data_IF_604647211600
#
_entry.id   IF_604647211600
#
_cell.length_a   1.000
_cell.length_b   1.000
_cell.length_c   1.000
_cell.angle_alpha   90.00
_cell.angle_beta   90.00
_cell.angle_gamma   90.00
#
_symmetry.space_group_name_H-M   'P 1'
#
loop_
_entity.id
_entity.type
_entity.pdbx_description
1 polymer ?
#
# COMPACT_ATOMS: atom_id res chain seq x y z
N UNK A 1 5.15 -3.60 -1.73
CA UNK A 1 5.60 -3.59 -0.49
C UNK A 1 4.58 -2.11 0.17
N UNK A 2 4.22 -2.54 1.11
CA UNK A 2 3.33 -1.25 1.99
C UNK A 2 3.89 -1.02 3.74
N UNK A 3 4.86 0.34 3.93
CA UNK A 3 5.40 -0.15 5.36
C UNK A 3 4.41 1.19 5.87
N UNK A 4 4.05 0.89 6.95
CA UNK A 4 3.28 1.97 8.16
C UNK A 4 4.85 2.44 9.33
N UNK A 5 4.79 3.40 9.43
CA UNK A 5 5.53 4.20 10.60
C UNK A 5 4.33 4.46 11.49
N UNK A 6 4.38 4.45 12.95
CA UNK A 6 3.56 4.29 14.06
C UNK A 6 4.37 4.79 14.90
N UNK A 7 3.96 6.66 15.51
CA UNK A 7 4.89 6.75 16.72
C UNK A 7 4.19 6.23 18.15
N UNK A 8 5.27 5.98 19.02
CA UNK A 8 4.81 5.45 19.86
C UNK A 8 5.79 6.46 20.76
N UNK A 9 5.78 6.95 22.27
CA UNK A 9 6.89 8.08 22.46
C UNK A 9 7.90 8.07 22.16
N UNK A 10 8.36 9.12 21.91
CA UNK A 10 10.08 9.28 21.43
C UNK A 10 10.30 8.69 20.99
N UNK A 11 10.19 7.48 20.20
CA UNK A 11 11.24 6.44 19.65
C UNK A 11 10.29 5.72 18.79
N UNK A 12 10.87 5.78 17.45
CA UNK A 12 10.47 4.70 16.34
C UNK A 12 10.38 3.27 16.06
N UNK A 13 9.87 2.85 17.01
CA UNK A 13 9.83 1.32 17.78
C UNK A 13 9.37 0.47 16.79
N UNK A 14 8.48 0.55 15.95
CA UNK A 14 7.58 -0.28 15.73
C UNK A 14 7.66 0.04 13.87
N UNK A 15 8.25 -0.04 13.32
CA UNK A 15 8.43 -0.60 11.95
C UNK A 15 7.73 -2.13 11.52
N UNK A 16 6.78 -2.28 11.22
CA UNK A 16 6.12 -3.45 10.32
C UNK A 16 6.04 -3.01 9.09
N UNK A 17 5.89 -4.11 8.39
CA UNK A 17 6.24 -4.49 7.01
C UNK A 17 5.40 -5.50 6.48
N UNK A 18 3.95 -5.58 5.47
CA UNK A 18 3.32 -6.17 4.99
C UNK A 18 3.93 -5.92 3.30
N UNK A 19 4.26 -8.21 2.53
CA UNK A 19 4.59 -7.51 1.39
C UNK A 19 3.06 -8.01 0.39
N UNK A 20 2.65 -7.57 -0.68
CA UNK A 20 1.64 -7.82 -1.30
C UNK A 20 1.77 -8.36 -2.71
N UNK A 21 1.85 -9.36 -3.12
CA UNK A 21 2.00 -10.18 -4.96
C UNK A 21 0.97 -8.81 -5.67
N UNK A 22 1.98 -8.54 -6.50
CA UNK A 22 1.50 -7.29 -7.50
C UNK A 22 0.53 -7.46 -8.49
N UNK A 23 -0.93 -7.59 -8.93
CA UNK A 23 -1.35 -7.91 -9.79
C UNK A 23 -1.86 -6.86 -10.67
N UNK A 24 -2.55 -7.44 -11.85
CA UNK A 24 -2.49 -6.82 -13.17
C UNK A 24 -4.19 -5.84 -12.52
N UNK A 25 -5.11 -6.43 -12.16
CA UNK A 25 -6.14 -5.95 -11.26
C UNK A 25 -6.44 -6.31 -10.01
N UNK A 26 -7.36 -5.79 -9.61
CA UNK A 26 -8.26 -6.01 -8.16
C UNK A 26 -7.52 -5.60 -7.18
N UNK A 27 -8.42 -6.50 -5.67
CA UNK A 27 -7.61 -5.94 -4.41
C UNK A 27 -6.54 -7.59 -3.99
N UNK A 28 -6.00 -6.73 -2.79
CA UNK A 28 -4.97 -7.47 -1.73
C UNK A 28 -5.66 -7.24 -0.59
N UNK A 29 -5.65 -8.19 0.22
CA UNK A 29 -6.13 -7.93 1.41
C UNK A 29 -4.74 -8.66 2.91
N UNK A 30 -4.44 -7.50 3.88
CA UNK A 30 -3.37 -8.25 4.80
C UNK A 30 -3.71 -7.55 6.02
N UNK A 31 -4.02 -8.40 7.19
CA UNK A 31 -3.48 -7.69 8.50
C UNK A 31 -2.34 -7.63 9.04
N UNK A 32 -2.14 -6.41 9.41
CA UNK A 32 -0.81 -5.64 9.97
C UNK A 32 -1.09 -5.18 11.11
N UNK A 33 -0.08 -6.08 12.14
CA UNK A 33 -0.09 -5.83 14.03
C UNK A 33 1.12 -4.86 14.41
N UNK A 34 0.21 -3.52 14.46
CA UNK A 34 1.22 -2.50 15.33
C UNK A 34 0.97 -2.60 16.56
N UNK A 35 1.74 -3.06 17.30
CA UNK A 35 1.85 -2.83 18.99
C UNK A 35 0.48 -3.55 19.24
N UNK A 36 -0.35 -3.36 20.38
CA UNK A 36 -1.33 -4.13 20.45
C UNK A 36 -2.61 -3.88 19.59
N UNK A 37 -2.26 -3.27 18.36
CA UNK A 37 -3.73 -2.69 17.15
C UNK A 37 -3.46 -3.71 16.25
N UNK A 38 -4.44 -4.27 15.56
CA UNK A 38 -4.73 -5.12 14.38
C UNK A 38 -5.39 -4.20 13.68
N UNK A 39 -4.48 -3.76 12.15
CA UNK A 39 -5.24 -3.07 11.18
C UNK A 39 -5.46 -3.89 10.01
N UNK A 40 -6.20 -3.92 9.12
CA UNK A 40 -7.00 -4.61 8.02
C UNK A 40 -6.44 -3.37 7.46
N UNK A 41 -5.35 -4.12 5.93
CA UNK A 41 -4.75 -3.08 5.18
C UNK A 41 -5.62 -4.13 3.67
N UNK A 42 -6.13 -3.21 2.88
CA UNK A 42 -6.72 -3.42 1.80
C UNK A 42 -5.70 -2.74 0.26
N UNK A 43 -5.09 -3.76 -0.71
CA UNK A 43 -4.29 -2.79 -1.60
C UNK A 43 -5.00 -2.84 -2.37
N UNK A 44 -5.75 -1.80 -3.50
CA UNK A 44 -5.99 -2.27 -4.74
C UNK A 44 -4.87 -1.60 -5.89
N UNK A 45 -5.19 -2.81 -6.89
CA UNK A 45 -4.19 -2.77 -8.51
C UNK A 45 -5.10 -2.45 -9.43
N UNK A 46 -4.68 -1.89 -9.71
CA UNK A 46 -4.80 -1.73 -11.87
C UNK A 46 -3.73 -1.10 -12.29
N UNK A 47 -3.90 -1.53 -13.88
CA UNK A 47 -3.32 -1.08 -14.92
C UNK A 47 -3.25 0.05 -15.02
N UNK A 48 -1.77 1.07 -14.79
CA UNK A 48 -1.63 2.57 -15.18
C UNK A 48 -1.37 2.27 -16.78
N UNK A 49 -2.39 3.16 -17.79
CA UNK A 49 -2.01 3.37 -18.86
C UNK A 49 -0.23 4.11 -18.65
N UNK A 50 0.57 3.87 -19.37
CA UNK A 50 2.06 4.71 -19.50
C UNK A 50 1.63 4.82 -20.79
N UNK A 51 0.27 5.61 -21.68
CA UNK A 51 0.39 6.67 -22.78
C UNK A 51 0.50 7.36 -22.09
N UNK A 52 1.51 8.33 -22.75
CA UNK A 52 1.31 10.31 -22.63
C UNK A 52 0.01 10.85 -23.27
N UNK A 53 -0.96 11.73 -22.57
CA UNK A 53 -1.98 12.23 -23.64
C UNK A 53 -0.75 12.83 -24.56
N UNK A 54 -1.27 12.16 -25.62
CA UNK A 54 -0.82 12.75 -27.13
C UNK A 54 -2.34 14.29 -27.27
N UNK A 55 -1.92 15.11 -26.61
CA UNK A 55 -2.36 16.78 -27.43
C UNK A 55 -2.70 16.21 -29.27
N UNK A 56 -3.47 16.67 -29.49
CA UNK A 56 -4.14 16.10 -30.90
C UNK A 56 -5.02 14.59 -31.15
N UNK A 57 -6.21 15.10 -30.32
CA UNK A 57 -7.28 14.37 -31.07
C UNK A 57 -8.34 15.43 -31.41
N UNK A 58 -8.53 15.90 -32.61
CA UNK A 58 -9.58 16.46 -33.25
C UNK A 58 -9.86 18.09 -32.76
#
# INVERSE_FOLDING_TARGET
MVYVKAWDGDVFLMRKEKDFTPKKAGRSQGMLNVGSCKMQVTVAWSLISTQRPTENSL
#
